data_IF_716745415634
#
_entry.id   IF_716745415634
#
_cell.length_a   1.000
_cell.length_b   1.000
_cell.length_c   1.000
_cell.angle_alpha   90.00
_cell.angle_beta   90.00
_cell.angle_gamma   90.00
#
_symmetry.space_group_name_H-M   'P 1'
#
loop_
_entity.id
_entity.type
_entity.pdbx_description
1 polymer ?
#
# COMPACT_ATOMS: atom_id res chain seq x y z
N UNK A 1 26.66 -20.78 1.43
CA UNK A 1 26.61 -19.80 2.46
C UNK A 1 25.84 -18.90 1.88
N UNK A 2 24.29 -19.24 1.93
CA UNK A 2 23.47 -17.95 1.01
C UNK A 2 23.50 -16.95 1.59
N UNK A 3 23.87 -15.97 0.62
CA UNK A 3 24.19 -14.41 1.45
C UNK A 3 22.25 -13.84 1.52
N UNK A 4 21.99 -13.47 2.71
CA UNK A 4 21.05 -12.93 2.21
C UNK A 4 20.70 -12.02 2.02
N UNK A 5 19.75 -11.91 1.22
CA UNK A 5 19.36 -10.25 0.37
C UNK A 5 18.65 -9.73 1.29
N UNK A 6 19.08 -8.27 0.74
CA UNK A 6 18.78 -7.42 1.77
C UNK A 6 17.99 -6.69 0.70
N UNK A 7 16.47 -5.98 0.79
CA UNK A 7 15.97 -5.35 -0.41
C UNK A 7 16.43 -3.54 0.27
N UNK A 8 16.17 -2.65 -0.58
CA UNK A 8 16.70 -1.17 -0.75
C UNK A 8 15.49 -0.51 -0.78
N UNK A 9 14.94 -0.11 0.42
CA UNK A 9 13.89 1.32 -0.34
C UNK A 9 13.65 2.22 -1.10
N UNK A 10 13.24 2.43 -1.95
CA UNK A 10 13.22 3.13 -3.34
C UNK A 10 11.59 4.27 -3.47
N UNK A 11 12.52 5.48 -3.59
CA UNK A 11 11.37 6.63 -3.66
C UNK A 11 10.39 5.90 -4.82
N UNK A 12 9.07 6.48 -4.70
CA UNK A 12 7.89 6.57 -5.00
C UNK A 12 8.11 6.66 -6.44
N UNK A 13 7.75 6.36 -7.43
CA UNK A 13 8.13 6.95 -8.81
C UNK A 13 6.62 6.04 -9.74
N UNK A 14 6.27 6.68 -10.43
CA UNK A 14 5.49 6.21 -11.74
C UNK A 14 5.82 4.79 -12.13
N UNK A 15 7.15 5.09 -12.89
CA UNK A 15 7.34 3.78 -13.59
C UNK A 15 7.82 2.69 -12.68
N UNK A 16 8.33 2.83 -11.86
CA UNK A 16 8.93 1.94 -10.28
C UNK A 16 7.50 1.23 -9.97
N UNK A 17 5.97 2.21 -9.68
CA UNK A 17 5.16 1.63 -8.88
C UNK A 17 4.06 1.27 -9.76
N UNK A 18 4.05 1.45 -11.33
CA UNK A 18 3.01 1.40 -12.15
C UNK A 18 2.53 -0.23 -12.12
N UNK A 19 3.43 -1.13 -12.09
CA UNK A 19 3.37 -2.64 -12.04
C UNK A 19 1.92 -2.84 -10.43
N UNK A 20 2.63 -2.46 -9.51
CA UNK A 20 1.56 -2.69 -8.19
C UNK A 20 0.75 -1.90 -8.52
N UNK A 21 0.57 -0.79 -8.75
CA UNK A 21 -0.31 0.62 -8.31
C UNK A 21 -0.53 1.70 -9.04
N UNK A 22 -1.65 2.48 -8.53
CA UNK A 22 -0.97 4.32 -8.64
C UNK A 22 -1.01 4.68 -6.92
N UNK A 23 -0.33 5.90 -7.68
CA UNK A 23 -0.36 6.87 -6.11
C UNK A 23 -0.24 8.00 -6.24
N UNK A 24 -1.06 9.07 -5.46
CA UNK A 24 -1.23 10.32 -5.93
C UNK A 24 -0.96 11.06 -4.09
N UNK A 25 -0.60 12.24 -3.95
CA UNK A 25 -0.73 13.28 -2.69
C UNK A 25 -2.21 13.61 -2.67
N UNK A 26 -2.24 14.08 -1.65
CA UNK A 26 -3.68 13.91 -0.80
C UNK A 26 -3.69 15.72 -1.02
N UNK A 27 -3.17 16.31 -1.95
CA UNK A 27 -2.82 17.81 -2.36
C UNK A 27 -3.75 18.29 -3.56
N UNK A 28 -3.61 19.72 -3.34
CA UNK A 28 -3.60 19.89 -4.65
C UNK A 28 -3.16 19.78 -6.08
N UNK A 29 -3.13 19.06 -6.92
CA UNK A 29 -2.44 18.53 -8.17
C UNK A 29 -2.24 20.11 -8.79
N UNK A 30 -0.77 20.47 -9.64
CA UNK A 30 -0.87 21.31 -10.16
C UNK A 30 -1.60 21.68 -11.39
N UNK A 31 -2.62 20.77 -11.93
CA UNK A 31 -3.51 21.18 -12.71
C UNK A 31 -4.66 21.99 -12.47
N UNK A 32 -5.69 22.66 -13.18
CA UNK A 32 -6.29 23.58 -12.67
C UNK A 32 -7.84 22.77 -12.25
N UNK A 33 -8.24 23.29 -11.21
CA UNK A 33 -9.51 22.58 -10.43
C UNK A 33 -10.88 22.01 -11.63
N UNK A 34 -12.00 21.25 -11.21
CA UNK A 34 -13.06 21.56 -11.98
C UNK A 34 -13.91 22.28 -11.76
N UNK A 35 -14.34 22.96 -10.40
CA UNK A 35 -14.68 23.73 -9.68
C UNK A 35 -14.36 24.36 -8.89
N UNK A 36 -13.73 25.84 -9.38
CA UNK A 36 -12.98 26.44 -7.87
C UNK A 36 -13.10 28.24 -7.71
N UNK A 37 -13.38 28.69 -7.02
CA UNK A 37 -13.06 29.72 -6.65
C UNK A 37 -12.39 30.59 -5.33
N UNK A 38 -12.81 31.62 -4.89
CA UNK A 38 -11.72 32.02 -4.09
C UNK A 38 -11.70 30.96 -2.27
N UNK A 39 -13.37 30.53 -2.55
CA UNK A 39 -13.35 29.54 -1.08
C UNK A 39 -13.05 28.22 -1.41
N UNK A 40 -13.62 27.54 -2.24
CA UNK A 40 -13.73 26.46 -2.80
C UNK A 40 -12.93 25.80 -4.30
N UNK A 41 -12.27 24.77 -3.72
CA UNK A 41 -11.23 24.17 -5.16
C UNK A 41 -11.84 22.78 -5.00
N UNK A 42 -12.24 22.45 -6.29
CA UNK A 42 -12.35 20.79 -6.32
C UNK A 42 -11.65 19.97 -7.77
N UNK A 43 -10.78 19.26 -7.14
CA UNK A 43 -10.37 18.11 -7.92
C UNK A 43 -10.81 17.14 -8.34
N UNK A 44 -11.82 16.49 -8.65
CA UNK A 44 -12.19 14.89 -8.83
C UNK A 44 -11.12 14.30 -9.36
N UNK A 45 -10.97 12.77 -8.36
CA UNK A 45 -9.96 11.52 -8.66
C UNK A 45 -8.92 11.82 -8.39
N UNK A 46 -8.21 13.35 -7.99
CA UNK A 46 -6.79 13.63 -7.70
C UNK A 46 -6.42 12.41 -7.23
N UNK A 47 -7.15 11.61 -6.01
CA UNK A 47 -6.16 10.83 -5.31
C UNK A 47 -5.79 9.69 -5.72
N UNK A 48 -6.62 8.92 -6.82
CA UNK A 48 -6.73 8.00 -7.87
C UNK A 48 -8.61 7.43 -7.29
N UNK A 49 -8.67 6.09 -8.33
CA UNK A 49 -9.48 5.41 -7.98
C UNK A 49 -9.29 3.77 -7.39
N UNK A 50 -10.15 3.42 -6.56
CA UNK A 50 -9.85 2.19 -6.33
C UNK A 50 -11.14 1.32 -7.08
N UNK A 51 -10.56 0.26 -7.36
CA UNK A 51 -11.62 -0.73 -7.95
C UNK A 51 -11.96 -2.02 -6.57
N UNK A 52 -13.25 -1.80 -6.29
CA UNK A 52 -13.70 -2.92 -5.31
C UNK A 52 -14.21 -4.27 -6.07
N UNK A 53 -14.05 -4.58 -6.79
CA UNK A 53 -13.73 -5.62 -7.21
C UNK A 53 -15.73 -6.53 -7.08
N UNK A 54 -15.93 -7.25 -7.94
CA UNK A 54 -16.89 -8.15 -7.87
C UNK A 54 -17.78 -8.59 -6.48
N UNK A 55 -17.20 -9.08 -5.58
CA UNK A 55 -17.27 -9.34 -4.07
C UNK A 55 -17.88 -8.06 -3.02
N UNK A 56 -17.49 -6.79 -3.54
CA UNK A 56 -18.03 -5.99 -3.03
C UNK A 56 -19.54 -5.94 -2.91
N UNK A 57 -20.51 -6.95 -2.61
CA UNK A 57 -22.12 -6.54 -2.46
C UNK A 57 -22.18 -5.15 -2.12
N UNK A 58 -23.60 -4.26 -3.43
CA UNK A 58 -23.64 -3.07 -3.54
C UNK A 58 -22.51 -2.04 -3.22
N UNK A 59 -20.93 -2.11 -3.74
CA UNK A 59 -19.96 -1.43 -4.08
C UNK A 59 -19.82 -0.43 -3.14
N UNK A 60 -20.02 -1.14 -1.86
CA UNK A 60 -19.55 -0.39 -0.35
C UNK A 60 -17.76 -0.63 -0.30
N UNK A 61 -17.38 0.51 0.18
CA UNK A 61 -16.23 0.51 0.77
C UNK A 61 -16.14 0.97 2.42
N UNK A 62 -15.29 -0.12 3.05
CA UNK A 62 -14.96 0.15 4.54
C UNK A 62 -13.74 1.34 4.85
N UNK A 63 -14.40 2.27 5.73
CA UNK A 63 -13.16 2.80 5.89
C UNK A 63 -12.45 2.62 7.21
N UNK A 64 -11.36 1.69 7.50
CA UNK A 64 -10.94 1.33 8.65
C UNK A 64 -9.28 1.83 9.09
N UNK A 65 -8.72 2.03 9.82
CA UNK A 65 -7.93 2.22 10.22
C UNK A 65 -6.53 0.96 10.68
N UNK A 66 -5.41 0.69 9.94
CA UNK A 66 -4.01 0.36 10.85
C UNK A 66 -3.39 0.92 11.37
N UNK A 67 -3.26 0.79 12.46
CA UNK A 67 -2.04 1.35 13.18
C UNK A 67 -0.92 0.89 13.38
N UNK A 68 0.66 1.28 12.88
CA UNK A 68 1.47 0.65 12.78
C UNK A 68 2.83 1.13 13.49
N UNK A 69 3.37 0.45 13.98
CA UNK A 69 4.59 0.91 14.86
C UNK A 69 5.95 0.60 13.92
N UNK A 70 6.74 0.79 14.60
CA UNK A 70 8.58 0.99 14.02
C UNK A 70 8.79 0.18 14.59
N UNK A 71 9.36 -1.22 13.67
CA UNK A 71 9.66 -2.60 14.25
C UNK A 71 10.93 -2.83 13.30
N UNK A 72 11.75 -3.82 13.27
CA UNK A 72 12.44 -4.44 12.64
C UNK A 72 12.70 -4.57 10.81
N UNK A 73 13.20 -3.86 10.65
CA UNK A 73 12.72 -3.71 9.17
C UNK A 73 12.73 -5.52 8.44
N UNK A 74 12.28 -6.22 8.90
CA UNK A 74 12.18 -7.79 8.55
C UNK A 74 10.67 -7.90 7.64
N UNK A 75 10.42 -8.42 6.36
CA UNK A 75 9.18 -8.86 6.19
C UNK A 75 9.32 -10.55 6.86
N UNK A 76 8.67 -10.55 7.46
CA UNK A 76 8.33 -12.16 7.72
C UNK A 76 6.53 -12.63 7.37
N UNK A 77 6.27 -11.53 7.06
CA UNK A 77 4.30 -11.88 6.45
C UNK A 77 4.08 -11.31 5.19
N UNK A 78 3.08 -11.77 4.57
CA UNK A 78 3.26 -10.97 3.06
C UNK A 78 1.56 -11.45 2.89
N UNK A 79 0.48 -11.07 2.53
CA UNK A 79 -1.11 -11.48 2.26
C UNK A 79 -1.29 -10.48 1.04
N UNK A 80 -2.33 -10.97 0.33
CA UNK A 80 -3.05 -10.03 -1.10
C UNK A 80 -4.60 -10.46 -1.08
N UNK A 81 -4.99 -9.55 -1.73
CA UNK A 81 -6.57 -9.77 -2.19
C UNK A 81 -6.89 -10.32 -3.59
N UNK A 82 -7.29 -11.01 -3.36
CA UNK A 82 -8.03 -11.56 -5.20
C UNK A 82 -8.67 -10.78 -5.90
N UNK A 83 -10.00 -10.12 -4.93
CA UNK A 83 -10.71 -9.28 -6.17
C UNK A 83 -11.15 -8.16 -5.95
N UNK A 84 -10.25 -7.19 -5.20
CA UNK A 84 -10.39 -6.20 -5.11
C UNK A 84 -9.14 -5.40 -4.86
N UNK A 85 -8.95 -4.34 -5.35
CA UNK A 85 -7.98 -2.92 -4.66
C UNK A 85 -7.46 -2.94 -3.11
N UNK A 86 -6.53 -2.22 -2.41
CA UNK A 86 -6.17 -1.63 -1.11
C UNK A 86 -6.24 -0.28 -1.69
N UNK A 87 -6.88 0.54 -0.58
CA UNK A 87 -6.63 2.03 -0.88
C UNK A 87 -5.97 2.04 0.79
N UNK A 88 -4.53 2.92 0.55
CA UNK A 88 -3.47 2.79 2.09
C UNK A 88 -3.23 4.33 1.65
N UNK A 89 -3.75 5.25 2.91
CA UNK A 89 -3.05 6.75 3.59
C UNK A 89 -2.65 6.92 4.43
N UNK A 90 -1.19 6.92 4.43
CA UNK A 90 -0.72 7.35 6.09
C UNK A 90 -0.97 8.42 6.56
N UNK A 91 -1.38 8.58 7.52
CA UNK A 91 -2.64 9.97 8.28
C UNK A 91 -1.19 10.87 8.84
N UNK A 92 -0.69 10.63 9.64
CA UNK A 92 0.28 11.42 10.44
C UNK A 92 1.54 10.76 10.46
N UNK A 93 2.21 9.84 10.07
CA UNK A 93 3.83 9.64 9.64
C UNK A 93 3.99 9.13 8.35
N UNK A 94 5.17 8.99 7.87
CA UNK A 94 5.90 7.96 6.80
C UNK A 94 5.88 6.80 7.21
N UNK A 95 5.48 5.93 6.14
CA UNK A 95 5.71 4.58 5.82
C UNK A 95 6.60 4.13 5.29
N UNK A 96 7.20 2.91 5.25
CA UNK A 96 7.73 1.86 4.11
C UNK A 96 6.62 0.53 3.86
N UNK A 97 6.08 0.53 2.48
CA UNK A 97 4.93 -0.44 1.52
C UNK A 97 6.12 -1.48 1.23
N UNK A 98 6.09 -2.77 1.87
CA UNK A 98 6.39 -3.88 0.52
C UNK A 98 5.43 -3.68 -0.12
N UNK A 99 5.95 -4.44 -1.48
CA UNK A 99 4.72 -5.02 -2.35
C UNK A 99 5.52 -6.08 -3.73
N UNK A 100 4.60 -7.11 -3.63
CA UNK A 100 5.46 -7.98 -4.64
C UNK A 100 3.95 -8.41 -6.01
N UNK A 101 4.80 -8.57 -6.97
CA UNK A 101 3.39 -8.73 -8.64
C UNK A 101 3.03 -10.45 -8.05
N UNK A 102 1.80 -10.05 -8.82
CA UNK A 102 0.56 -11.29 -8.53
C UNK A 102 1.39 -12.61 -9.12
N UNK A 103 1.32 -13.85 -8.80
CA UNK A 103 1.43 -15.02 -8.69
C UNK A 103 0.25 -15.93 -9.03
N UNK A 104 1.04 -16.78 -9.82
CA UNK A 104 -0.17 -17.89 -10.49
C UNK A 104 -0.35 -19.26 -9.46
N UNK A 105 0.36 -19.04 -8.65
CA UNK A 105 0.33 -20.49 -7.62
C UNK A 105 0.40 -20.16 -6.37
N UNK A 106 -0.17 -19.11 -6.07
CA UNK A 106 0.29 -18.07 -4.09
C UNK A 106 1.56 -18.29 -3.63
N UNK A 107 2.16 -18.30 -4.30
CA UNK A 107 3.18 -18.28 -3.62
C UNK A 107 4.09 -16.77 -3.62
N UNK A 108 4.65 -16.78 -2.38
CA UNK A 108 5.22 -15.07 -2.10
C UNK A 108 6.49 -15.10 -3.17
N UNK A 109 6.24 -13.85 -4.37
CA UNK A 109 7.47 -13.88 -5.03
C UNK A 109 8.89 -13.25 -4.55
N UNK A 110 9.34 -13.85 -3.63
CA UNK A 110 10.54 -12.98 -2.72
C UNK A 110 11.56 -13.06 -3.21
N UNK A 111 12.05 -13.21 -4.36
CA UNK A 111 12.59 -13.00 -5.56
C UNK A 111 12.19 -10.80 -6.14
N UNK A 112 11.00 -10.78 -6.29
CA UNK A 112 10.22 -9.85 -6.94
C UNK A 112 9.87 -8.76 -6.04
N UNK A 113 9.90 -8.57 -4.44
CA UNK A 113 9.98 -8.19 -3.37
C UNK A 113 10.40 -6.57 -3.40
N UNK A 114 9.63 -5.92 -3.80
CA UNK A 114 10.28 -4.35 -3.69
C UNK A 114 9.71 -3.49 -2.30
N UNK A 115 10.66 -2.39 -1.90
CA UNK A 115 10.29 -1.82 -0.54
C UNK A 115 10.09 -0.24 -1.01
N UNK A 116 8.89 0.19 -0.88
CA UNK A 116 8.99 1.72 -1.06
C UNK A 116 8.63 2.72 -0.22
N UNK A 117 9.46 3.79 0.00
CA UNK A 117 9.03 4.98 0.79
C UNK A 117 7.54 5.89 0.73
N UNK A 118 7.00 5.40 1.11
CA UNK A 118 5.53 6.40 1.23
C UNK A 118 5.21 7.94 1.94
N UNK A 119 5.47 8.89 1.48
CA UNK A 119 5.17 10.17 2.28
C UNK A 119 3.95 10.06 2.83
N UNK A 120 3.81 10.90 4.53
CA UNK A 120 2.36 11.18 4.94
C UNK A 120 1.45 11.82 3.58
N UNK A 121 0.44 11.66 3.84
CA UNK A 121 -0.81 12.44 2.68
C UNK A 121 -0.42 11.73 1.50
N UNK A 122 0.17 10.65 1.11
CA UNK A 122 0.30 10.02 -0.21
C UNK A 122 -0.56 8.88 -0.04
N UNK A 123 -1.92 9.20 -1.19
CA UNK A 123 -2.45 7.90 -1.53
C UNK A 123 -1.98 6.67 -2.05
N UNK A 124 -2.23 5.68 -1.90
CA UNK A 124 -1.68 4.59 -2.53
C UNK A 124 -2.80 3.62 -2.67
N UNK A 125 -2.83 3.19 -3.97
CA UNK A 125 -4.10 2.11 -4.64
C UNK A 125 -3.32 0.94 -5.09
N UNK A 126 -3.26 0.17 -4.62
CA UNK A 126 -2.78 -1.52 -4.65
C UNK A 126 -3.55 -2.09 -5.73
N UNK A 127 -3.42 -2.36 -6.69
CA UNK A 127 -4.15 -3.94 -7.73
C UNK A 127 -4.17 -4.99 -7.22
N UNK A 128 -5.01 -5.71 -7.10
CA UNK A 128 -5.91 -6.64 -6.92
C UNK A 128 -4.97 -7.54 -7.08
N UNK A 129 -4.50 -8.78 -6.33
CA UNK A 129 -3.52 -9.30 -6.45
C UNK A 129 -2.02 -9.41 -5.78
N UNK A 130 -1.66 -7.92 -5.87
CA UNK A 130 -0.47 -7.53 -5.27
C UNK A 130 -0.40 -7.91 -3.83
N UNK A 131 1.08 -8.89 -3.98
CA UNK A 131 1.52 -9.03 -2.65
C UNK A 131 2.04 -7.89 -1.82
N UNK A 132 1.25 -7.85 -0.40
CA UNK A 132 1.90 -6.69 0.69
C UNK A 132 1.79 -7.09 1.75
N UNK A 133 1.43 -6.12 3.19
CA UNK A 133 0.91 -6.33 4.22
C UNK A 133 1.13 -5.06 4.98
N UNK A 134 0.70 -5.49 6.15
CA UNK A 134 0.59 -4.28 7.23
C UNK A 134 2.14 -3.46 6.83
N UNK A 135 2.22 -2.01 6.27
CA UNK A 135 3.32 -1.52 6.41
C UNK A 135 4.14 -1.33 7.71
N UNK A 136 5.37 -0.75 7.91
CA UNK A 136 6.29 -0.45 8.52
C UNK A 136 6.13 1.45 8.86
N UNK A 137 6.17 1.96 9.96
CA UNK A 137 6.08 3.00 10.43
C UNK A 137 8.06 3.80 10.27
N UNK A 138 7.98 4.32 9.25
CA UNK A 138 9.50 4.71 8.41
C UNK A 138 10.70 5.38 9.45
N UNK A 139 10.03 5.64 10.81
CA UNK A 139 10.65 6.56 11.58
C UNK A 139 10.87 5.80 13.06
N UNK A 140 12.01 5.98 13.64
CA UNK A 140 11.88 4.89 14.95
C UNK A 140 11.35 5.22 16.17
N UNK A 141 10.43 4.52 16.86
CA UNK A 141 9.94 4.74 18.10
C UNK A 141 8.80 5.36 17.79
N UNK A 142 8.39 5.58 16.32
CA UNK A 142 7.11 6.66 15.96
C UNK A 142 5.70 5.46 15.60
N UNK A 143 4.74 5.23 15.90
CA UNK A 143 3.17 5.09 15.82
C UNK A 143 2.58 5.84 14.30
N UNK A 144 2.06 5.36 13.53
CA UNK A 144 1.78 5.75 11.99
C UNK A 144 0.34 5.23 11.93
N UNK A 145 -0.76 6.32 12.09
CA UNK A 145 -2.48 5.83 11.82
C UNK A 145 -2.43 5.69 9.97
N UNK A 146 -2.54 4.46 9.81
CA UNK A 146 -2.78 4.12 8.19
C UNK A 146 -4.45 4.21 7.83
N UNK A 147 -5.02 5.10 7.16
CA UNK A 147 -6.48 4.67 6.61
C UNK A 147 -6.56 3.73 5.74
N UNK A 148 -6.88 3.03 5.67
CA UNK A 148 -7.17 1.45 4.28
C UNK A 148 -8.86 1.61 4.29
N UNK A 149 -8.95 1.31 2.59
CA UNK A 149 -9.87 1.56 1.77
C UNK A 149 -10.31 0.15 1.44
N UNK A 150 -10.84 -0.71 1.64
CA UNK A 150 -11.37 -2.06 1.22
C UNK A 150 -12.76 -2.13 1.15
N UNK A 151 -13.26 -3.23 0.55
CA UNK A 151 -15.06 -4.02 0.73
C UNK A 151 -14.88 -4.22 2.45
N UNK A 152 -16.49 -4.03 3.25
CA UNK A 152 -15.98 -4.77 4.32
C UNK A 152 -15.79 -6.36 4.38
N UNK A 153 -15.31 -6.50 5.28
CA UNK A 153 -14.81 -8.07 5.50
C UNK A 153 -13.66 -8.69 5.08
N UNK A 154 -12.93 -7.63 3.99
CA UNK A 154 -12.16 -8.08 3.11
C UNK A 154 -10.83 -9.17 3.74
N UNK A 155 -10.76 -8.85 5.27
CA UNK A 155 -9.88 -9.50 5.87
C UNK A 155 -10.28 -11.08 6.09
N UNK A 156 -11.43 -11.25 6.18
CA UNK A 156 -11.95 -12.46 6.15
C UNK A 156 -12.32 -13.50 5.14
N UNK A 157 -13.01 -12.74 4.07
CA UNK A 157 -13.53 -12.84 2.52
C UNK A 157 -12.55 -13.13 1.65
N UNK A 158 -11.65 -12.31 1.60
CA UNK A 158 -10.83 -12.37 0.16
C UNK A 158 -9.12 -11.97 1.53
N UNK A 159 -8.74 -12.29 1.70
CA UNK A 159 -7.19 -12.41 2.17
C UNK A 159 -6.70 -13.58 2.52
N UNK A 160 -5.46 -13.81 1.59
CA UNK A 160 -4.62 -14.66 1.59
C UNK A 160 -3.13 -14.65 2.29
N UNK A 161 -3.21 -15.18 3.50
CA UNK A 161 -2.13 -14.79 3.83
C UNK A 161 -0.77 -16.03 4.10
N UNK A 162 0.83 -15.61 4.33
CA UNK A 162 1.68 -16.18 3.52
C UNK A 162 3.18 -15.82 4.69
N UNK A 163 3.44 -17.13 5.54
CA UNK A 163 4.80 -16.43 6.70
C UNK A 163 5.50 -16.74 5.37
N UNK A 164 6.76 -15.81 5.36
CA UNK A 164 8.37 -15.64 4.87
C UNK A 164 9.37 -16.21 5.95
N UNK A 165 9.81 -17.13 6.06
CA UNK A 165 10.79 -18.11 6.59
C UNK A 165 11.93 -18.64 5.81
N UNK A 166 13.37 -18.32 5.99
CA UNK A 166 13.66 -16.84 6.72
C UNK A 166 13.09 -15.48 6.17
N UNK A 167 12.57 -14.44 7.21
CA UNK A 167 11.93 -13.11 6.67
C UNK A 167 13.23 -12.75 6.09
N UNK A 168 12.94 -11.51 5.13
CA UNK A 168 13.53 -10.88 4.54
C UNK A 168 13.91 -9.67 4.66
N UNK A 169 14.92 -9.11 5.11
CA UNK A 169 15.42 -7.60 5.36
C UNK A 169 15.74 -6.82 4.60
N UNK A 170 15.43 -5.55 5.04
CA UNK A 170 15.07 -4.24 3.78
C UNK A 170 16.11 -2.93 4.97
N UNK A 171 16.69 -2.10 3.64
CA UNK A 171 17.45 -0.73 4.23
C UNK A 171 16.91 0.43 3.65
N UNK A 172 17.13 1.49 4.46
CA UNK A 172 16.61 2.68 4.03
C UNK A 172 18.05 2.95 4.06
N UNK A 173 19.47 2.71 3.65
CA UNK A 173 21.13 3.27 3.70
C UNK A 173 21.05 3.04 1.79
#
# INVERSE_FOLDING_TARGET
MSTSRMLRVKQLSYEDFRPYGTFAPVAPPAGKPLVGDEVIKFWPDAGGMISLGPAAAGGQVAVGICQVRWRPLLIDTCEFHTSTSEGILPLDGDIFLHVGPVTPDDQVPLADLEVFFVPKGTFVVLKPGIWHHAPFAAEKGRTVNTQILLPPRTYANDCIVKKVDPPLSFTCD
#
